data_IF_872141942967
#
_entry.id   IF_872141942967
#
_cell.length_a   1.000
_cell.length_b   1.000
_cell.length_c   1.000
_cell.angle_alpha   90.00
_cell.angle_beta   90.00
_cell.angle_gamma   90.00
#
_symmetry.space_group_name_H-M   'P 1'
#
loop_
_entity.id
_entity.type
_entity.pdbx_description
1 polymer ?
#
# COMPACT_ATOMS: atom_id res chain seq x y z
N UNK A 1 34.88 -18.55 15.81
CA UNK A 1 34.07 -19.38 16.33
C UNK A 1 32.69 -17.82 17.15
N UNK A 2 33.44 -17.09 17.40
CA UNK A 2 32.36 -15.55 17.92
C UNK A 2 31.38 -14.81 16.57
N UNK A 3 32.10 -15.12 15.68
CA UNK A 3 31.05 -14.22 14.52
C UNK A 3 29.65 -14.88 14.30
N UNK A 4 29.30 -16.36 14.45
CA UNK A 4 28.67 -17.57 14.07
C UNK A 4 27.60 -17.34 15.09
N UNK A 5 28.07 -17.14 16.78
CA UNK A 5 27.05 -17.21 17.92
C UNK A 5 26.10 -16.15 17.54
N UNK A 6 26.69 -14.68 17.15
CA UNK A 6 26.11 -12.62 17.21
C UNK A 6 24.57 -13.70 16.14
N UNK A 7 25.12 -14.79 15.24
CA UNK A 7 23.53 -14.99 13.78
C UNK A 7 22.58 -15.58 14.43
N UNK A 8 23.29 -16.44 15.14
CA UNK A 8 21.96 -17.65 15.67
C UNK A 8 20.42 -16.91 16.64
N UNK A 9 20.31 -15.91 16.91
CA UNK A 9 18.71 -14.98 17.31
C UNK A 9 18.28 -14.25 16.25
N UNK A 10 18.91 -14.44 14.94
CA UNK A 10 18.07 -13.76 13.90
C UNK A 10 17.28 -14.62 13.05
N UNK A 11 16.65 -15.74 13.43
CA UNK A 11 15.90 -16.34 12.66
C UNK A 11 14.05 -16.18 12.39
N UNK A 12 13.59 -14.72 12.79
CA UNK A 12 12.56 -14.28 12.94
C UNK A 12 12.56 -12.33 11.87
N UNK A 13 13.85 -12.34 12.32
CA UNK A 13 14.05 -10.69 11.98
C UNK A 13 14.50 -10.57 10.67
N UNK A 14 15.43 -11.61 10.09
CA UNK A 14 15.52 -11.92 8.78
C UNK A 14 14.39 -11.91 7.46
N UNK A 15 13.30 -12.40 7.88
CA UNK A 15 12.30 -13.42 7.08
C UNK A 15 11.34 -12.07 7.03
N UNK A 16 11.34 -11.41 8.28
CA UNK A 16 10.16 -9.81 8.13
C UNK A 16 11.01 -9.10 7.46
N UNK A 17 12.24 -8.81 7.26
CA UNK A 17 12.75 -7.99 6.67
C UNK A 17 13.16 -8.24 5.07
N UNK A 18 13.39 -9.97 5.00
CA UNK A 18 13.02 -10.59 3.41
C UNK A 18 11.80 -10.14 2.97
N UNK A 19 10.84 -10.19 4.05
CA UNK A 19 9.43 -9.96 3.53
C UNK A 19 9.28 -9.03 3.35
N UNK A 20 9.33 -7.30 3.74
CA UNK A 20 9.70 -6.19 3.56
C UNK A 20 10.18 -6.09 2.33
N UNK A 21 11.52 -6.55 2.20
CA UNK A 21 12.22 -6.10 1.08
C UNK A 21 11.74 -6.95 -0.52
N UNK A 22 11.09 -7.86 -0.27
CA UNK A 22 10.38 -8.76 -1.37
C UNK A 22 8.97 -7.75 -1.71
N UNK A 23 8.24 -7.50 -0.77
CA UNK A 23 7.09 -6.68 -0.97
C UNK A 23 7.04 -5.24 -1.16
N UNK A 24 8.06 -4.70 -0.47
CA UNK A 24 8.02 -3.30 0.14
C UNK A 24 9.70 -2.98 -0.10
N UNK A 25 10.35 -3.28 -1.12
CA UNK A 25 11.95 -2.67 -0.78
C UNK A 25 12.23 -1.49 -0.76
N UNK A 26 11.39 -0.73 -1.51
CA UNK A 26 11.20 0.94 -1.16
C UNK A 26 11.49 1.39 -0.36
N UNK A 27 10.21 0.67 0.41
CA UNK A 27 10.04 1.35 2.35
C UNK A 27 11.39 0.58 2.94
N UNK A 28 12.10 -0.20 3.08
CA UNK A 28 13.23 -0.85 3.63
C UNK A 28 14.33 -0.38 3.17
N UNK A 29 15.14 0.29 2.21
CA UNK A 29 15.82 1.01 2.12
C UNK A 29 15.67 2.91 1.87
N UNK A 30 14.61 3.39 1.49
CA UNK A 30 14.55 4.66 2.28
C UNK A 30 14.07 4.71 3.59
N UNK A 31 14.00 3.74 4.33
CA UNK A 31 14.06 3.90 5.89
C UNK A 31 15.49 4.32 6.72
N UNK A 32 16.22 3.87 6.24
CA UNK A 32 17.65 3.43 6.84
C UNK A 32 18.37 5.14 6.55
N UNK A 33 18.26 5.21 4.94
CA UNK A 33 18.99 6.43 4.50
C UNK A 33 18.50 7.90 4.29
N UNK A 34 17.32 8.05 4.43
CA UNK A 34 16.15 9.20 4.21
C UNK A 34 16.01 9.76 5.34
N UNK A 35 16.17 11.19 5.42
CA UNK A 35 14.70 11.78 6.17
C UNK A 35 13.83 12.13 6.11
N UNK A 36 13.08 12.01 6.91
CA UNK A 36 11.33 12.23 6.80
C UNK A 36 11.18 13.37 5.50
N UNK A 37 11.77 14.33 5.43
CA UNK A 37 11.33 15.58 4.55
C UNK A 37 11.52 14.46 3.35
N UNK A 38 12.34 13.91 3.17
CA UNK A 38 12.83 13.26 1.61
C UNK A 38 12.22 12.07 1.40
N UNK A 39 11.76 11.19 2.59
CA UNK A 39 11.15 9.92 2.18
C UNK A 39 9.55 10.57 1.84
N UNK A 40 8.77 11.81 2.64
CA UNK A 40 7.73 12.01 2.62
C UNK A 40 7.46 13.07 0.84
N UNK A 41 8.25 13.73 0.47
CA UNK A 41 8.57 14.18 -1.02
C UNK A 41 8.16 12.76 -1.90
N UNK A 42 9.24 11.65 -1.52
CA UNK A 42 9.62 10.63 -2.26
C UNK A 42 7.75 10.25 -2.55
N UNK A 43 7.25 9.60 -1.49
CA UNK A 43 6.12 9.13 -1.58
C UNK A 43 5.44 9.53 -2.28
N UNK A 44 5.17 10.90 -1.90
CA UNK A 44 4.33 11.27 -2.91
C UNK A 44 4.37 11.36 -4.00
N UNK A 45 5.63 12.18 -4.68
CA UNK A 45 5.91 11.71 -5.86
C UNK A 45 5.87 10.37 -6.66
N UNK A 46 5.73 9.17 -5.85
CA UNK A 46 5.54 7.45 -6.42
C UNK A 46 4.30 7.44 -6.43
N UNK A 47 3.66 8.01 -5.70
CA UNK A 47 2.04 7.77 -5.86
C UNK A 47 1.55 8.47 -6.46
N UNK A 48 2.02 10.51 -6.80
CA UNK A 48 1.37 10.90 -7.99
C UNK A 48 1.79 10.07 -9.46
N UNK A 49 3.06 9.61 -9.79
CA UNK A 49 3.91 9.04 -10.80
C UNK A 49 3.17 7.61 -11.41
N UNK A 50 2.55 6.93 -10.09
CA UNK A 50 1.73 5.66 -10.07
C UNK A 50 0.12 5.90 -10.41
N UNK A 51 -0.59 7.29 -10.40
CA UNK A 51 -2.20 7.57 -10.47
C UNK A 51 -2.28 7.96 -11.80
N UNK A 52 -0.78 8.42 -12.57
CA UNK A 52 -0.91 8.77 -14.01
C UNK A 52 -1.25 7.12 -14.89
N UNK A 53 -1.25 6.47 -14.54
CA UNK A 53 -1.59 5.50 -14.91
C UNK A 53 -3.06 4.55 -14.50
N UNK A 54 -3.68 5.30 -14.07
CA UNK A 54 -5.13 5.36 -13.63
C UNK A 54 -5.92 5.34 -14.92
N UNK A 55 -5.66 6.03 -15.73
CA UNK A 55 -6.48 6.17 -17.08
C UNK A 55 -5.94 5.22 -17.60
N UNK A 56 -5.47 4.44 -18.06
CA UNK A 56 -5.26 3.24 -18.78
C UNK A 56 -5.74 1.91 -18.19
N UNK A 57 -5.60 2.22 -16.50
CA UNK A 57 -6.69 1.69 -16.08
C UNK A 57 -7.73 1.22 -16.84
N UNK A 58 -9.00 2.31 -16.54
CA UNK A 58 -10.05 2.62 -16.40
C UNK A 58 -10.29 2.22 -17.28
N UNK A 59 -9.78 2.41 -18.93
CA UNK A 59 -9.31 2.24 -20.11
C UNK A 59 -10.21 0.77 -20.54
N UNK A 60 -8.78 -0.19 -20.04
CA UNK A 60 -8.55 -1.61 -19.96
C UNK A 60 -9.65 -2.21 -19.35
N UNK A 61 -10.51 -2.22 -18.05
CA UNK A 61 -11.67 -2.42 -17.38
C UNK A 61 -12.55 -1.56 -17.76
N UNK A 62 -13.11 -1.05 -18.80
CA UNK A 62 -14.30 -0.98 -19.51
C UNK A 62 -14.74 0.35 -19.03
N UNK A 63 -14.04 1.33 -18.37
CA UNK A 63 -14.12 2.97 -18.04
C UNK A 63 -15.67 2.85 -16.89
N UNK A 64 -15.32 1.61 -16.06
CA UNK A 64 -16.70 1.66 -14.58
C UNK A 64 -17.20 2.79 -13.83
N UNK A 65 -18.27 3.40 -13.48
CA UNK A 65 -18.42 4.32 -13.16
C UNK A 65 -17.95 4.30 -11.64
N UNK A 66 -17.89 3.45 -10.97
CA UNK A 66 -17.50 3.01 -9.90
C UNK A 66 -16.34 2.12 -9.85
N UNK A 67 -15.87 1.62 -8.68
CA UNK A 67 -14.74 0.37 -7.95
C UNK A 67 -15.86 -0.83 -8.09
N UNK A 68 -17.10 -0.89 -7.47
CA UNK A 68 -18.28 -1.79 -7.00
C UNK A 68 -18.99 -2.32 -8.01
N UNK A 69 -18.67 -1.90 -9.78
CA UNK A 69 -19.17 -2.14 -10.96
C UNK A 69 -17.86 -2.98 -11.14
N UNK A 70 -17.01 -3.32 -10.84
CA UNK A 70 -15.38 -3.90 -11.20
C UNK A 70 -15.84 -5.35 -10.42
N UNK A 71 -16.55 -6.61 -11.80
CA UNK A 71 -16.54 -7.95 -11.87
C UNK A 71 -15.09 -8.08 -12.70
N UNK A 72 -13.74 -8.54 -12.01
CA UNK A 72 -12.32 -9.02 -12.39
C UNK A 72 -12.45 -10.57 -12.10
N UNK A 73 -12.04 -11.34 -12.76
CA UNK A 73 -11.59 -12.79 -12.23
C UNK A 73 -10.64 -12.79 -11.21
N UNK A 74 -10.51 -14.03 -11.10
CA UNK A 74 -9.06 -14.34 -9.46
C UNK A 74 -8.00 -13.67 -10.35
N UNK A 75 -6.90 -12.86 -9.14
CA UNK A 75 -6.38 -12.27 -9.65
C UNK A 75 -5.00 -13.13 -10.31
N UNK A 76 -5.20 -14.52 -9.71
CA UNK A 76 -4.29 -15.28 -10.80
C UNK A 76 -4.84 -15.51 -12.55
N UNK A 77 -5.73 -15.58 -12.96
CA UNK A 77 -6.57 -15.56 -14.16
C UNK A 77 -6.66 -14.13 -14.68
N UNK A 78 -6.10 -13.19 -14.25
CA UNK A 78 -6.31 -11.68 -14.66
C UNK A 78 -5.41 -11.88 -15.82
N UNK A 79 -5.62 -10.57 -17.42
CA UNK A 79 -4.72 -10.54 -17.71
C UNK A 79 -4.08 -10.20 -18.40
N UNK A 80 -3.06 -10.72 -18.65
CA UNK A 80 -1.17 -9.91 -18.86
C UNK A 80 -1.09 -8.18 -18.50
N UNK A 81 -1.82 -7.81 -19.62
CA UNK A 81 -2.40 -5.98 -19.39
C UNK A 81 -2.53 -5.72 -18.50
N UNK A 82 -3.80 -6.01 -17.62
CA UNK A 82 -4.00 -5.82 -16.50
C UNK A 82 -3.06 -6.14 -15.07
N UNK A 83 -2.35 -6.97 -15.08
CA UNK A 83 -1.25 -7.39 -14.09
C UNK A 83 -0.06 -6.24 -14.18
N UNK A 84 0.30 -6.09 -15.40
CA UNK A 84 1.30 -4.82 -15.85
C UNK A 84 0.96 -3.09 -15.23
N UNK A 85 -0.34 -2.97 -15.71
CA UNK A 85 -0.62 -1.88 -14.88
C UNK A 85 -1.00 -1.95 -13.40
N UNK A 86 -1.98 -3.02 -12.99
CA UNK A 86 -1.80 -2.89 -11.44
C UNK A 86 -0.59 -3.23 -11.05
N UNK A 87 0.75 -4.08 -11.37
CA UNK A 87 2.06 -3.76 -11.12
C UNK A 87 2.69 -2.47 -11.30
N UNK A 88 2.41 -1.68 -12.12
CA UNK A 88 3.05 -0.27 -11.69
C UNK A 88 2.14 0.67 -10.82
N UNK A 89 1.24 0.22 -10.43
CA UNK A 89 0.02 1.43 -9.76
C UNK A 89 0.59 1.47 -8.41
N UNK A 90 0.91 0.20 -8.20
CA UNK A 90 1.17 -1.15 -6.88
C UNK A 90 2.74 -0.63 -6.54
N UNK A 91 3.81 -0.01 -7.58
CA UNK A 91 5.07 0.15 -8.21
C UNK A 91 5.79 -1.21 -7.30
N UNK A 92 5.50 -2.12 -8.09
CA UNK A 92 6.30 -4.17 -8.04
C UNK A 92 6.86 -3.41 -9.59
N UNK A 93 8.42 -3.99 -9.37
CA UNK A 93 8.47 -4.60 -10.53
C UNK A 93 7.89 -6.13 -11.33
N UNK A 94 7.63 -5.89 -12.48
CA UNK A 94 7.27 -7.19 -13.52
C UNK A 94 7.91 -7.73 -13.33
N UNK A 95 7.91 -9.16 -12.76
CA UNK A 95 8.31 -10.24 -12.84
C UNK A 95 7.67 -11.84 -12.67
N UNK A 96 8.73 -12.57 -13.14
CA UNK A 96 7.56 -14.04 -12.81
C UNK A 96 7.19 -14.41 -11.47
N UNK A 97 5.91 -14.70 -11.67
CA UNK A 97 4.76 -14.82 -10.16
C UNK A 97 4.52 -13.50 -10.38
N UNK A 98 4.50 -12.29 -10.41
CA UNK A 98 3.57 -10.92 -10.47
C UNK A 98 1.94 -11.51 -9.76
N UNK A 99 1.80 -11.96 -10.54
CA UNK A 99 0.24 -12.08 -10.12
C UNK A 99 -0.16 -12.89 -8.53
N UNK A 100 0.69 -14.18 -8.56
CA UNK A 100 0.70 -14.15 -6.86
C UNK A 100 1.47 -13.31 -5.89
N UNK A 101 2.38 -12.04 -6.31
CA UNK A 101 3.07 -11.37 -5.37
C UNK A 101 1.70 -10.17 -5.32
N UNK A 102 1.00 -9.83 -6.09
CA UNK A 102 -0.49 -8.76 -6.08
C UNK A 102 -1.24 -9.49 -5.48
N UNK A 103 -1.80 -11.32 -5.43
CA UNK A 103 -2.07 -11.40 -4.11
C UNK A 103 -2.20 -11.92 -3.01
N UNK A 104 -0.54 -11.76 -2.73
CA UNK A 104 -0.20 -11.87 -1.74
C UNK A 104 -0.36 -10.23 -0.61
N UNK A 105 -0.19 -9.09 -1.60
CA UNK A 105 0.31 -7.95 -1.04
C UNK A 105 -1.99 -7.65 -0.64
N UNK A 106 -2.88 -7.87 -1.80
CA UNK A 106 -3.72 -7.50 -1.51
C UNK A 106 -3.99 -8.26 0.40
N UNK A 107 -3.84 -9.73 0.03
CA UNK A 107 -4.16 -10.66 1.67
C UNK A 107 -3.84 -9.58 2.38
N UNK A 108 -2.22 -9.08 2.40
CA UNK A 108 -1.31 -8.17 3.56
C UNK A 108 -1.94 -7.29 3.82
N UNK A 109 -2.54 -6.77 3.17
CA UNK A 109 -3.25 -5.15 2.94
C UNK A 109 -4.57 -5.61 3.29
N UNK A 110 -5.60 -6.46 3.41
CA UNK A 110 -6.54 -6.54 4.10
C UNK A 110 -6.73 -6.94 5.69
N UNK A 111 -5.12 -7.52 5.75
CA UNK A 111 -5.09 -7.76 7.42
C UNK A 111 -4.53 -6.90 7.83
N UNK A 112 -4.04 -5.67 7.32
CA UNK A 112 -3.39 -4.59 7.84
C UNK A 112 -4.69 -3.82 7.76
N UNK A 113 -6.17 -3.31 7.09
CA UNK A 113 -7.31 -2.96 7.36
C UNK A 113 -7.84 -3.23 8.16
N UNK A 114 -7.98 -4.45 8.39
CA UNK A 114 -8.74 -5.24 10.05
C UNK A 114 -8.17 -5.02 10.91
N UNK A 115 -6.62 -4.54 11.58
CA UNK A 115 -5.92 -4.29 12.30
C UNK A 115 -6.26 -2.92 12.54
N UNK A 116 -6.14 -2.25 11.72
CA UNK A 116 -6.26 -0.63 11.33
C UNK A 116 -7.64 -0.20 11.76
N UNK A 117 -8.86 -1.29 11.63
CA UNK A 117 -9.71 -0.60 12.19
C UNK A 117 -10.00 -0.31 13.87
N UNK A 118 -9.23 -1.30 14.56
CA UNK A 118 -9.21 -2.26 15.47
C UNK A 118 -8.57 -0.37 16.37
N UNK A 119 -7.29 0.07 15.90
CA UNK A 119 -6.18 1.02 16.36
C UNK A 119 -6.70 2.25 15.87
N UNK A 120 -7.41 2.19 15.14
CA UNK A 120 -7.59 3.99 14.80
C UNK A 120 -8.18 4.74 15.72
N UNK A 121 -8.40 4.28 16.28
CA UNK A 121 -9.04 5.48 17.86
C UNK A 121 -8.24 5.18 19.12
N UNK A 122 -7.52 4.05 19.25
CA UNK A 122 -6.88 3.93 20.22
C UNK A 122 -5.36 4.23 19.83
N UNK A 123 -4.80 4.78 18.59
CA UNK A 123 -3.80 5.34 18.27
C UNK A 123 -3.45 6.81 18.99
N UNK A 124 -3.86 7.27 20.30
CA UNK A 124 -3.30 8.53 20.76
C UNK A 124 -2.89 8.55 22.14
N UNK A 125 -2.32 8.57 22.35
CA UNK A 125 -1.32 9.82 23.14
C UNK A 125 -0.42 9.57 23.73
N UNK A 126 0.45 8.15 24.53
CA UNK A 126 1.47 7.69 25.66
C UNK A 126 2.26 6.84 25.18
N UNK A 127 3.13 6.75 24.85
CA UNK A 127 4.87 7.65 25.45
C UNK A 127 5.43 7.85 23.98
N UNK A 128 5.53 7.76 23.14
CA UNK A 128 6.83 8.15 21.37
C UNK A 128 6.07 8.75 20.12
N UNK A 129 4.50 9.45 20.46
CA UNK A 129 3.88 9.08 19.60
C UNK A 129 4.01 9.99 18.64
N UNK A 130 4.54 11.32 18.24
CA UNK A 130 4.26 11.71 17.56
C UNK A 130 5.08 11.83 15.90
N UNK A 131 6.13 11.42 16.39
CA UNK A 131 7.38 11.09 15.08
C UNK A 131 6.96 9.65 14.69
N UNK A 132 6.32 8.07 15.46
CA UNK A 132 6.57 7.08 15.29
C UNK A 132 4.94 6.96 14.33
N UNK A 133 3.72 7.88 14.48
CA UNK A 133 2.67 7.88 14.03
C UNK A 133 2.15 8.41 13.45
N UNK A 134 3.16 9.13 12.80
CA UNK A 134 3.07 10.13 11.77
C UNK A 134 3.76 9.49 10.38
N UNK A 135 4.40 8.32 10.73
CA UNK A 135 5.36 7.91 9.84
C UNK A 135 4.54 6.26 9.66
N UNK A 136 3.37 5.83 11.48
CA UNK A 136 2.29 4.76 10.69
C UNK A 136 1.64 5.51 9.46
N UNK A 137 1.19 6.80 10.08
CA UNK A 137 -0.49 7.09 9.22
C UNK A 137 0.47 6.82 7.27
N UNK A 138 2.03 7.63 7.38
CA UNK A 138 2.33 8.09 6.07
C UNK A 138 2.55 6.60 5.26
N UNK A 139 3.29 5.79 6.41
CA UNK A 139 3.01 3.97 5.69
C UNK A 139 1.95 3.26 5.11
N UNK A 140 1.00 3.63 5.71
CA UNK A 140 -0.77 3.26 5.33
C UNK A 140 -1.33 4.07 4.53
N UNK A 141 -1.20 5.36 4.24
CA UNK A 141 -1.16 6.18 2.99
C UNK A 141 -0.18 5.58 1.77
N UNK A 142 0.88 5.60 1.51
CA UNK A 142 1.67 4.97 0.88
C UNK A 142 1.69 3.49 0.15
N UNK A 143 1.35 2.57 1.16
CA UNK A 143 0.79 0.85 0.79
C UNK A 143 -0.22 1.21 0.57
N UNK A 144 -1.05 1.69 0.42
CA UNK A 144 -2.80 1.83 0.06
C UNK A 144 -2.55 2.88 -1.33
N UNK A 145 -1.51 3.59 -1.56
CA UNK A 145 -1.38 4.53 -2.74
C UNK A 145 -2.09 5.16 -2.84
N UNK A 146 -2.66 6.35 -1.24
CA UNK A 146 -3.72 6.88 -1.50
C UNK A 146 -3.24 8.28 -1.53
N UNK A 147 -3.32 9.19 -2.24
CA UNK A 147 -2.86 10.81 -1.96
C UNK A 147 -2.96 11.29 -0.57
N UNK A 148 -2.03 12.20 -0.22
CA UNK A 148 -2.30 12.78 1.26
C UNK A 148 -1.57 14.14 1.25
N UNK A 149 -1.56 14.37 -0.19
CA UNK A 149 -0.67 15.73 -0.06
C UNK A 149 -1.48 16.86 0.71
N UNK A 150 -0.20 17.89 1.74
CA UNK A 150 -0.95 18.37 2.64
C UNK A 150 -1.44 18.39 4.04
N UNK A 151 -1.90 17.27 4.25
CA UNK A 151 -3.11 17.39 5.24
C UNK A 151 -2.34 16.71 6.57
N UNK A 152 -3.17 17.42 7.26
CA UNK A 152 -3.13 17.05 9.02
C UNK A 152 -3.09 15.51 9.24
N UNK A 153 -2.39 15.49 10.45
CA UNK A 153 -2.37 13.79 10.74
C UNK A 153 -4.60 13.45 11.28
N UNK A 154 -4.76 14.51 11.97
CA UNK A 154 -6.22 14.69 11.87
C UNK A 154 -7.02 13.98 10.28
N UNK A 155 -7.02 14.77 9.34
CA UNK A 155 -7.24 14.44 8.23
C UNK A 155 -6.96 13.37 7.66
N UNK A 156 -5.52 12.74 8.00
CA UNK A 156 -4.89 11.47 7.25
C UNK A 156 -5.83 10.15 7.78
N UNK A 157 -5.82 10.31 9.54
CA UNK A 157 -7.10 9.40 10.22
C UNK A 157 -8.29 9.46 10.14
N UNK A 158 -9.20 10.62 8.89
CA UNK A 158 -10.33 10.61 8.69
C UNK A 158 -10.34 10.01 7.34
N UNK A 159 -9.32 10.33 6.25
CA UNK A 159 -9.11 9.50 5.12
C UNK A 159 -9.15 8.31 5.24
N UNK A 160 -7.88 7.57 5.91
CA UNK A 160 -8.33 6.31 6.50
C UNK A 160 -9.37 5.58 6.80
N UNK A 161 -10.35 6.52 7.63
CA UNK A 161 -11.59 6.05 8.00
C UNK A 161 -12.47 5.82 6.44
N UNK A 162 -12.66 6.89 6.01
CA UNK A 162 -13.02 6.89 4.50
C UNK A 162 -12.60 5.85 3.27
N UNK A 163 -11.16 5.09 3.64
CA UNK A 163 -10.89 4.55 2.68
C UNK A 163 -11.42 3.09 3.45
N UNK A 164 -11.31 2.70 4.45
CA UNK A 164 -11.65 1.61 4.90
C UNK A 164 -13.37 1.42 5.05
N UNK A 165 -13.93 1.89 4.86
CA UNK A 165 -15.59 2.09 4.64
C UNK A 165 -15.57 1.83 2.90
N UNK A 166 -14.67 2.41 2.21
CA UNK A 166 -14.76 2.23 0.68
C UNK A 166 -14.44 0.53 0.39
N UNK A 167 -13.53 0.57 1.18
CA UNK A 167 -13.13 -1.41 0.52
C UNK A 167 -13.45 -2.35 1.41
N UNK A 168 -14.65 -2.15 2.28
CA UNK A 168 -14.78 -2.99 3.27
C UNK A 168 -15.67 -3.99 2.57
N UNK A 169 -16.45 -3.92 1.25
CA UNK A 169 -17.06 -4.24 0.54
C UNK A 169 -16.94 -5.53 -0.94
N UNK A 170 -15.30 -4.60 -0.99
CA UNK A 170 -15.20 -4.40 -2.23
C UNK A 170 -14.45 -6.54 -2.13
N UNK A 171 -14.57 -7.21 -3.59
CA UNK A 171 -13.65 -7.93 -4.12
C UNK A 171 -12.02 -8.10 -3.98
N UNK A 172 -11.23 -8.75 -4.34
CA UNK A 172 -9.48 -8.96 -3.95
C UNK A 172 -9.32 -8.15 -5.10
N UNK A 173 -9.25 -8.68 -6.64
CA UNK A 173 -9.36 -7.84 -7.48
C UNK A 173 -9.58 -7.14 -7.69
N UNK A 174 -10.73 -6.29 -6.86
CA UNK A 174 -11.16 -5.04 -7.10
C UNK A 174 -10.40 -4.26 -6.25
N UNK A 175 -10.60 -4.53 -5.15
CA UNK A 175 -9.55 -3.63 -4.07
C UNK A 175 -8.40 -3.00 -5.07
N UNK A 176 -7.39 -4.04 -5.29
CA UNK A 176 -6.24 -3.77 -5.97
C UNK A 176 -6.20 -2.50 -6.49
N UNK A 177 -7.51 -2.42 -7.86
CA UNK A 177 -7.92 -0.98 -8.27
C UNK A 177 -8.53 0.42 -7.48
N UNK A 178 -8.55 -0.03 -6.39
CA UNK A 178 -9.60 0.62 -5.55
C UNK A 178 -8.44 1.92 -4.81
N UNK A 179 -7.71 2.37 -5.11
CA UNK A 179 -6.78 3.58 -5.31
C UNK A 179 -6.79 3.93 -6.45
N UNK A 180 -7.04 3.78 -7.37
CA UNK A 180 -7.51 5.07 -8.48
C UNK A 180 -9.00 5.36 -8.54
N UNK A 181 -9.94 4.67 -7.89
CA UNK A 181 -10.99 5.30 -7.62
C UNK A 181 -11.30 6.26 -6.50
N UNK A 182 -10.49 5.76 -5.58
CA UNK A 182 -10.57 6.85 -4.23
C UNK A 182 -10.09 8.07 -4.87
N UNK A 183 -8.65 8.09 -4.97
CA UNK A 183 -8.14 9.54 -5.24
C UNK A 183 -8.60 10.04 -6.52
N UNK A 184 -9.52 9.57 -7.50
CA UNK A 184 -10.06 10.30 -8.23
C UNK A 184 -11.52 10.70 -7.57
N UNK A 185 -12.17 10.90 -6.75
CA UNK A 185 -13.20 11.29 -5.91
C UNK A 185 -12.78 12.50 -5.47
N UNK A 186 -11.10 13.05 -5.34
CA UNK A 186 -10.92 13.64 -4.66
C UNK A 186 -11.08 15.18 -5.76
N UNK A 187 -11.43 15.48 -7.12
CA UNK A 187 -11.71 16.23 -7.80
C UNK A 187 -12.72 17.14 -7.37
#
# INVERSE_FOLDING_TARGET
>A
MMVVMILLPLPLTIYLIGFAIIFFPRLVLTRHFWSDNQRKKFFLYDVTKSMTKGTVLRRIIGNPSSVNCIHLPKIEELPTSLVHVLSSIHSFYYLPGISRRLSKRCEAMRELDKRLYAEIDCLTSRQLYFYFTLKIYFQHMYIRRIDYTKQSEQEMRDILRKWLKFTSNLENSAYLCAPVFFNGRKS
#
